data_IF_264622229588
#
_entry.id   IF_264622229588
#
_cell.length_a   1.000
_cell.length_b   1.000
_cell.length_c   1.000
_cell.angle_alpha   90.00
_cell.angle_beta   90.00
_cell.angle_gamma   90.00
#
_symmetry.space_group_name_H-M   'P 1'
#
loop_
_entity.id
_entity.type
_entity.pdbx_description
1 polymer ?
#
# COMPACT_ATOMS: atom_id res chain seq x y z
N UNK A 1 15.70 41.39 3.14
CA UNK A 1 14.97 41.31 2.01
C UNK A 1 16.27 40.66 1.27
N UNK A 2 16.25 39.30 0.83
CA UNK A 2 16.28 38.54 -0.36
C UNK A 2 15.58 37.34 -0.34
N UNK A 3 14.71 37.45 -0.97
CA UNK A 3 14.18 35.86 -1.51
C UNK A 3 14.92 35.46 -2.73
N UNK A 4 15.57 34.45 -3.20
CA UNK A 4 16.39 33.74 -3.70
C UNK A 4 14.89 32.84 -4.35
N UNK A 5 14.57 33.04 -5.36
CA UNK A 5 13.44 32.21 -6.42
C UNK A 5 14.47 31.42 -6.66
N UNK A 6 14.80 30.04 -6.21
CA UNK A 6 14.73 29.19 -7.15
C UNK A 6 13.69 28.97 -8.35
N UNK A 7 13.93 29.23 -9.50
CA UNK A 7 12.75 28.40 -10.71
C UNK A 7 13.17 27.43 -11.24
N UNK A 8 12.32 26.49 -10.48
CA UNK A 8 11.78 25.45 -11.56
C UNK A 8 11.98 25.10 -12.59
N UNK A 9 12.34 24.19 -13.26
CA UNK A 9 11.80 24.16 -14.44
C UNK A 9 10.56 23.61 -14.95
N UNK A 10 10.07 23.53 -16.19
CA UNK A 10 9.07 23.61 -17.17
C UNK A 10 8.81 22.02 -16.94
N UNK A 11 9.09 20.68 -15.54
CA UNK A 11 9.54 19.23 -16.45
C UNK A 11 8.32 18.66 -15.44
N UNK A 12 7.86 18.84 -14.82
CA UNK A 12 7.36 18.44 -13.82
C UNK A 12 5.62 17.44 -13.91
N UNK A 13 4.87 18.47 -14.59
CA UNK A 13 3.59 17.80 -15.02
C UNK A 13 3.76 16.65 -16.28
N UNK A 14 5.12 16.58 -17.06
CA UNK A 14 5.23 15.56 -18.07
C UNK A 14 5.60 14.37 -17.24
N UNK A 15 6.51 14.45 -16.14
CA UNK A 15 6.88 13.16 -15.85
C UNK A 15 5.56 12.58 -14.95
N UNK A 16 4.60 13.05 -15.02
CA UNK A 16 4.25 11.57 -14.61
C UNK A 16 3.26 11.19 -15.09
N UNK A 17 2.45 11.46 -16.61
CA UNK A 17 1.82 11.08 -17.50
C UNK A 17 0.56 11.03 -17.43
N UNK A 18 0.35 12.03 -16.22
CA UNK A 18 -1.46 11.99 -15.45
C UNK A 18 -1.14 12.97 -15.06
N UNK A 19 -2.47 13.30 -14.17
CA UNK A 19 -2.56 14.98 -13.61
C UNK A 19 -1.57 14.79 -12.34
N UNK A 20 -1.29 15.81 -12.12
CA UNK A 20 -0.66 16.73 -11.02
C UNK A 20 -0.62 17.89 -10.66
N UNK A 21 -1.28 17.67 -9.24
CA UNK A 21 -1.96 19.15 -8.36
C UNK A 21 -0.96 20.38 -8.26
N UNK A 22 -0.01 20.03 -8.02
CA UNK A 22 1.11 20.96 -7.80
C UNK A 22 2.45 20.60 -8.67
N UNK A 23 2.20 21.15 -10.16
CA UNK A 23 3.33 20.18 -11.26
C UNK A 23 4.73 20.08 -10.42
N UNK A 24 5.42 21.41 -9.70
CA UNK A 24 6.33 21.73 -9.19
C UNK A 24 6.75 21.16 -8.22
N UNK A 25 6.29 20.07 -7.50
CA UNK A 25 5.92 19.40 -6.41
C UNK A 25 5.37 17.86 -6.13
N UNK A 26 6.01 17.35 -7.09
CA UNK A 26 5.76 15.49 -7.13
C UNK A 26 5.38 15.00 -6.24
N UNK A 27 6.10 15.08 -4.94
CA UNK A 27 5.92 14.48 -3.50
C UNK A 27 4.30 14.72 -3.10
N UNK A 28 4.17 15.99 -3.19
CA UNK A 28 2.95 16.52 -2.89
C UNK A 28 1.68 16.18 -4.05
N UNK A 29 1.57 16.25 -5.38
CA UNK A 29 1.05 15.70 -6.49
C UNK A 29 0.46 14.14 -6.24
N UNK A 30 1.79 13.41 -5.91
CA UNK A 30 1.82 11.81 -5.46
C UNK A 30 0.53 11.60 -4.85
N UNK A 31 0.89 12.45 -3.61
CA UNK A 31 -0.14 12.01 -2.35
C UNK A 31 -1.79 12.94 -2.74
N UNK A 32 -1.71 13.79 -3.88
CA UNK A 32 -3.21 14.18 -4.01
C UNK A 32 -3.73 13.05 -5.31
N UNK A 33 -2.71 12.43 -5.73
CA UNK A 33 -3.06 11.44 -6.62
C UNK A 33 -3.75 9.60 -6.02
N UNK A 34 -3.31 9.81 -5.13
CA UNK A 34 -3.35 8.82 -3.74
C UNK A 34 -4.79 9.02 -3.39
N UNK A 35 -5.37 10.22 -2.70
CA UNK A 35 -6.18 11.07 -2.96
C UNK A 35 -7.68 11.45 -3.26
N UNK A 36 -6.94 11.77 -4.33
CA UNK A 36 -8.06 11.48 -5.49
C UNK A 36 -9.03 9.75 -6.08
N UNK A 37 -7.52 9.02 -6.15
CA UNK A 37 -7.64 7.46 -6.67
C UNK A 37 -8.84 6.98 -5.09
N UNK A 38 -8.58 7.39 -4.11
CA UNK A 38 -9.34 6.77 -2.74
C UNK A 38 -10.40 7.28 -3.06
N UNK A 39 -11.20 8.42 -3.73
CA UNK A 39 -12.33 8.59 -3.54
C UNK A 39 -13.13 7.70 -4.63
N UNK A 40 -12.68 6.73 -5.33
CA UNK A 40 -13.29 5.60 -6.11
C UNK A 40 -13.74 4.63 -5.26
N UNK A 41 -13.38 4.23 -4.12
CA UNK A 41 -13.81 3.71 -3.07
C UNK A 41 -14.53 3.83 -1.64
N UNK A 42 -14.83 5.11 -1.93
CA UNK A 42 -15.32 6.14 -0.68
C UNK A 42 -14.19 6.26 0.20
N UNK A 43 -13.19 6.43 0.45
CA UNK A 43 -12.04 6.19 1.25
C UNK A 43 -11.56 8.21 0.88
N UNK A 44 -12.27 8.67 0.39
CA UNK A 44 -12.20 10.15 0.37
C UNK A 44 -13.11 11.15 -0.48
N UNK A 45 -13.48 12.05 -0.37
CA UNK A 45 -14.10 13.35 -1.28
C UNK A 45 -13.25 14.23 -2.28
N UNK A 46 -13.33 14.45 -3.13
CA UNK A 46 -12.80 14.93 -4.09
C UNK A 46 -12.61 16.48 -3.32
N UNK A 47 -14.11 16.89 -3.29
CA UNK A 47 -14.44 18.30 -2.67
C UNK A 47 -13.62 18.91 -1.74
N UNK A 48 -13.70 17.54 -0.39
CA UNK A 48 -13.10 17.62 0.98
C UNK A 48 -11.92 18.23 0.62
N UNK A 49 -11.44 16.99 -0.01
CA UNK A 49 -9.49 17.10 0.04
C UNK A 49 -9.02 18.62 -1.10
N UNK A 50 -9.51 18.88 -2.45
CA UNK A 50 -9.46 19.81 -3.03
C UNK A 50 -9.70 21.31 -2.39
N UNK A 51 -10.48 21.99 -1.73
CA UNK A 51 -10.83 22.66 -0.56
C UNK A 51 -9.65 23.08 0.73
N UNK A 52 -9.32 21.59 1.20
CA UNK A 52 -7.76 21.89 1.96
C UNK A 52 -6.54 22.00 0.84
N UNK A 53 -6.50 21.61 -0.25
CA UNK A 53 -5.67 21.47 -1.02
C UNK A 53 -5.01 22.82 -1.76
N UNK A 54 -6.21 23.75 -2.01
CA UNK A 54 -5.80 25.21 -2.93
C UNK A 54 -5.75 26.19 -1.97
N UNK A 55 -6.09 25.63 -0.43
CA UNK A 55 -5.84 26.78 0.90
C UNK A 55 -3.84 26.30 1.19
N UNK A 56 -3.30 25.60 0.90
CA UNK A 56 -1.85 25.04 1.22
C UNK A 56 -0.70 25.98 0.62
N UNK A 57 0.16 26.57 1.40
CA UNK A 57 1.36 27.03 0.90
C UNK A 57 2.28 25.69 0.31
N UNK A 58 2.73 25.41 -0.41
CA UNK A 58 3.14 24.28 -1.46
C UNK A 58 4.52 24.43 -0.78
N UNK A 59 4.75 22.87 -0.53
CA UNK A 59 5.99 22.75 0.00
C UNK A 59 5.69 22.87 1.60
N UNK A 60 4.95 22.97 2.21
CA UNK A 60 4.92 23.38 3.60
C UNK A 60 4.50 22.36 4.33
N UNK A 61 5.17 21.51 4.89
CA UNK A 61 4.53 20.24 5.55
C UNK A 61 3.66 20.36 6.73
N UNK A 62 4.00 21.24 7.46
CA UNK A 62 3.39 21.45 8.80
C UNK A 62 1.98 21.85 8.46
N UNK A 63 2.26 22.96 7.18
CA UNK A 63 0.54 23.14 6.91
C UNK A 63 -0.41 22.27 6.49
N UNK A 64 0.27 21.26 5.35
CA UNK A 64 0.07 19.98 4.93
C UNK A 64 -0.81 19.35 5.76
N UNK A 65 0.18 18.98 7.25
CA UNK A 65 -0.33 18.26 8.41
C UNK A 65 -1.50 18.59 8.55
N UNK A 66 -1.40 19.86 9.39
CA UNK A 66 -2.31 20.64 10.00
C UNK A 66 -3.88 21.10 9.29
N UNK A 67 -3.92 21.01 7.78
CA UNK A 67 -4.39 20.94 6.86
C UNK A 67 -5.51 19.73 6.98
N UNK A 68 -4.67 18.77 6.82
CA UNK A 68 -5.42 17.28 6.32
C UNK A 68 -5.35 16.80 8.00
N UNK A 69 -5.29 17.30 8.96
CA UNK A 69 -5.65 16.94 10.22
C UNK A 69 -6.83 17.61 10.86
N UNK A 70 -6.79 18.87 10.29
CA UNK A 70 -7.95 19.76 10.32
C UNK A 70 -9.37 18.96 9.85
N UNK A 71 -9.35 18.75 8.86
CA UNK A 71 -10.40 18.00 7.91
C UNK A 71 -11.02 16.41 8.37
N UNK A 72 -9.40 15.85 8.80
CA UNK A 72 -10.01 14.55 9.23
C UNK A 72 -11.10 14.58 10.84
N UNK A 73 -10.67 15.32 11.67
CA UNK A 73 -11.02 15.69 13.16
C UNK A 73 -12.70 16.08 12.74
N UNK A 74 -12.74 16.80 11.67
CA UNK A 74 -14.40 17.39 11.17
C UNK A 74 -15.35 16.38 10.52
N UNK A 75 -14.19 15.73 9.64
CA UNK A 75 -15.02 14.32 9.40
C UNK A 75 -15.40 13.02 10.43
N UNK A 76 -14.56 12.84 11.38
CA UNK A 76 -14.36 12.38 12.68
C UNK A 76 -15.76 12.25 13.00
N UNK A 77 -15.97 14.02 13.66
CA UNK A 77 -16.89 14.37 14.37
C UNK A 77 -18.35 14.47 13.89
N UNK A 78 -18.35 14.57 12.78
CA UNK A 78 -19.51 14.10 11.45
C UNK A 78 -20.15 12.48 11.65
N UNK A 79 -19.37 11.71 11.74
CA UNK A 79 -19.55 10.08 12.29
C UNK A 79 -19.97 9.74 13.62
N UNK A 80 -19.11 10.37 14.83
CA UNK A 80 -19.71 10.35 15.98
C UNK A 80 -20.97 10.63 16.02
N UNK A 81 -21.62 11.80 15.68
CA UNK A 81 -22.58 12.70 15.38
C UNK A 81 -23.64 11.24 14.76
N UNK A 82 -23.36 11.13 13.43
CA UNK A 82 -24.22 10.38 12.91
C UNK A 82 -24.53 8.79 13.58
N UNK A 83 -22.92 8.54 14.07
CA UNK A 83 -23.26 7.22 15.05
C UNK A 83 -24.19 7.59 16.17
N UNK A 84 -24.18 8.39 16.93
CA UNK A 84 -25.28 8.95 18.08
C UNK A 84 -26.62 9.11 17.79
N UNK A 85 -27.12 9.49 15.96
CA UNK A 85 -28.27 9.83 15.71
C UNK A 85 -28.63 8.16 15.26
N UNK A 86 -28.13 6.92 15.30
CA UNK A 86 -28.12 5.96 15.12
C UNK A 86 -28.31 5.85 13.43
N UNK A 87 -27.31 6.48 12.64
CA UNK A 87 -27.31 6.67 10.87
C UNK A 87 -25.89 6.09 11.29
N UNK A 88 -25.87 4.67 10.93
CA UNK A 88 -24.49 4.05 10.51
C UNK A 88 -23.99 3.77 9.21
N UNK A 89 -24.55 3.83 8.54
CA UNK A 89 -23.96 3.95 7.45
C UNK A 89 -23.43 5.21 6.82
N UNK A 90 -24.01 6.15 7.42
CA UNK A 90 -23.13 7.51 6.75
C UNK A 90 -22.21 7.44 8.27
N UNK A 91 -22.35 7.12 9.14
CA UNK A 91 -20.72 7.18 10.98
C UNK A 91 -19.59 6.35 9.77
N UNK A 92 -19.85 5.17 9.38
CA UNK A 92 -19.30 4.39 8.67
C UNK A 92 -18.43 5.07 7.79
N UNK A 93 -18.80 5.39 6.79
CA UNK A 93 -18.44 6.57 5.30
C UNK A 93 -17.56 7.26 5.54
N UNK A 94 -18.31 8.22 6.58
CA UNK A 94 -17.46 9.22 7.59
C UNK A 94 -16.07 8.67 7.96
N UNK A 95 -16.29 7.86 9.15
CA UNK A 95 -14.96 7.23 9.54
C UNK A 95 -14.12 6.78 8.36
N UNK A 96 -14.44 5.95 7.32
CA UNK A 96 -13.27 5.49 6.53
C UNK A 96 -12.71 6.78 5.78
N UNK A 97 -13.30 8.07 5.45
CA UNK A 97 -13.01 9.12 4.92
C UNK A 97 -11.90 9.87 6.20
N UNK A 98 -12.30 10.08 7.61
CA UNK A 98 -11.37 10.03 8.60
C UNK A 98 -10.29 9.53 8.39
N UNK A 99 -10.21 7.87 8.56
CA UNK A 99 -9.47 6.90 8.30
C UNK A 99 -8.10 7.81 7.29
N UNK A 100 -8.43 7.68 6.17
CA UNK A 100 -7.62 8.49 5.28
C UNK A 100 -6.65 9.48 5.72
N UNK A 101 -8.18 10.99 6.34
CA UNK A 101 -6.83 11.95 5.88
C UNK A 101 -6.59 12.40 7.15
N UNK A 102 -6.44 11.60 8.39
CA UNK A 102 -5.77 11.38 9.79
C UNK A 102 -4.18 10.34 9.19
N UNK A 103 -4.64 9.76 8.15
CA UNK A 103 -3.28 8.60 7.70
C UNK A 103 -2.44 9.56 7.02
N UNK A 104 -3.36 10.50 5.92
CA UNK A 104 -2.43 11.62 5.01
C UNK A 104 -1.56 12.77 5.42
N UNK A 105 -2.56 13.01 6.77
CA UNK A 105 -2.23 14.27 7.48
C UNK A 105 -0.65 14.09 7.69
N UNK A 106 -0.09 12.97 8.47
CA UNK A 106 1.54 12.44 9.22
C UNK A 106 2.58 12.07 7.69
N UNK A 107 1.81 11.53 6.41
CA UNK A 107 2.50 10.99 5.69
C UNK A 107 4.01 12.08 5.03
N UNK A 108 4.23 13.29 5.12
CA UNK A 108 5.22 13.60 4.85
C UNK A 108 6.07 13.75 6.07
N UNK A 109 5.25 13.32 7.76
CA UNK A 109 6.51 12.93 8.46
C UNK A 109 6.97 11.86 8.40
N UNK A 110 5.92 10.63 7.85
CA UNK A 110 6.70 9.58 8.24
C UNK A 110 7.59 9.41 7.30
N UNK A 111 7.55 9.65 6.29
CA UNK A 111 9.02 10.15 4.58
C UNK A 111 10.41 10.81 5.27
N UNK A 112 9.74 11.84 6.37
CA UNK A 112 11.64 11.73 7.38
C UNK A 112 11.60 10.91 8.35
N UNK A 113 11.50 9.74 8.61
CA UNK A 113 11.57 8.32 9.13
C UNK A 113 10.68 8.94 10.15
N UNK A 114 9.97 9.54 10.98
CA UNK A 114 9.11 9.38 12.59
C UNK A 114 8.43 7.44 12.28
N UNK A 115 8.58 7.38 12.94
CA UNK A 115 8.06 5.90 13.49
C UNK A 115 6.40 6.48 13.83
N UNK A 116 5.87 7.05 14.83
CA UNK A 116 4.82 7.29 15.21
C UNK A 116 4.47 9.07 14.80
N UNK A 117 4.40 8.90 13.31
CA UNK A 117 3.73 9.60 12.64
C UNK A 117 2.46 10.29 12.99
N UNK A 118 2.45 11.67 12.87
CA UNK A 118 1.16 12.07 13.55
C UNK A 118 -0.33 11.51 12.95
N UNK A 119 -1.20 11.40 14.12
CA UNK A 119 -3.08 10.97 13.12
C UNK A 119 -2.53 9.17 12.99
N UNK A 120 -1.75 8.93 13.37
CA UNK A 120 -1.70 7.26 12.61
C UNK A 120 -2.23 6.50 13.86
N UNK A 121 -2.54 6.94 14.85
CA UNK A 121 -3.53 6.18 16.14
C UNK A 121 -5.28 6.61 15.49
N UNK A 122 -5.01 7.94 15.71
CA UNK A 122 -6.81 8.35 15.07
C UNK A 122 -7.01 7.41 14.03
N UNK A 123 -6.20 7.57 12.99
CA UNK A 123 -6.38 6.65 11.22
C UNK A 123 -7.03 5.43 11.82
N UNK A 124 -6.32 4.39 13.00
CA UNK A 124 -6.78 3.12 13.31
C UNK A 124 -7.60 3.47 14.27
N UNK A 125 -8.53 4.23 14.73
CA UNK A 125 -9.04 4.00 15.82
C UNK A 125 -10.48 4.66 14.34
N UNK A 126 -10.43 5.13 13.85
CA UNK A 126 -11.59 5.30 12.96
C UNK A 126 -11.69 4.44 11.71
N UNK A 127 -10.60 3.62 11.27
CA UNK A 127 -10.99 2.33 10.65
C UNK A 127 -11.75 1.52 11.56
N UNK A 128 -11.21 0.96 13.08
CA UNK A 128 -11.92 0.31 13.81
C UNK A 128 -13.24 0.59 13.76
N UNK A 129 -13.65 1.66 14.09
CA UNK A 129 -15.04 2.28 14.31
C UNK A 129 -15.61 2.00 12.96
N UNK A 130 -15.45 2.08 11.43
CA UNK A 130 -15.66 1.45 10.48
C UNK A 130 -16.18 0.29 10.18
N UNK A 131 -14.76 -0.48 10.67
CA UNK A 131 -15.00 -1.89 10.54
C UNK A 131 -16.08 -2.59 11.76
N UNK A 132 -16.58 -1.80 12.72
CA UNK A 132 -17.70 -2.61 13.46
C UNK A 132 -19.13 -2.05 12.96
N UNK A 133 -18.92 -1.16 12.32
CA UNK A 133 -20.55 -1.05 11.10
C UNK A 133 -19.80 -1.80 9.61
N UNK A 134 -19.09 -2.68 9.07
CA UNK A 134 -18.94 -2.86 8.00
C UNK A 134 -19.70 -4.11 8.05
N UNK A 135 -20.80 -3.88 6.82
CA UNK A 135 -21.47 -4.98 6.66
C UNK A 135 -21.20 -6.49 6.18
N UNK A 136 -19.71 -6.67 6.01
CA UNK A 136 -18.38 -8.16 5.77
C UNK A 136 -17.58 -7.75 7.38
N UNK A 137 -18.10 -8.74 7.91
CA UNK A 137 -17.25 -9.19 8.84
C UNK A 137 -15.23 -8.58 9.06
N UNK A 138 -14.82 -6.96 9.74
CA UNK A 138 -13.64 -7.25 9.62
C UNK A 138 -12.95 -7.33 10.80
N UNK A 139 -12.23 -8.57 11.01
CA UNK A 139 -11.60 -9.01 12.85
C UNK A 139 -9.66 -8.12 12.52
N UNK A 140 -9.84 -7.90 13.68
CA UNK A 140 -8.52 -7.07 13.93
C UNK A 140 -7.70 -8.43 14.44
N UNK A 141 -6.81 -8.77 14.02
CA UNK A 141 -5.62 -9.75 14.28
C UNK A 141 -4.42 -9.76 14.71
N UNK A 142 -4.00 -11.17 15.29
CA UNK A 142 -2.52 -11.06 15.37
C UNK A 142 -1.93 -12.68 15.06
N UNK A 143 -1.32 -12.71 14.16
CA UNK A 143 -0.42 -13.55 13.22
C UNK A 143 0.75 -14.18 14.06
N UNK A 144 0.65 -15.10 14.53
CA UNK A 144 1.84 -15.39 15.43
C UNK A 144 3.53 -15.38 14.22
N UNK A 145 4.44 -14.93 14.87
CA UNK A 145 5.72 -14.61 14.22
C UNK A 145 6.67 -14.24 14.90
N UNK A 146 8.09 -15.16 14.95
CA UNK A 146 8.89 -15.07 15.52
C UNK A 146 8.92 -14.79 17.19
N UNK A 147 8.11 -15.40 17.80
CA UNK A 147 8.07 -15.17 19.27
C UNK A 147 7.25 -13.92 19.45
N UNK A 148 6.22 -13.27 19.12
CA UNK A 148 5.43 -12.08 18.69
C UNK A 148 4.23 -12.39 17.92
N UNK A 149 4.04 -11.06 17.43
CA UNK A 149 2.73 -11.15 16.30
C UNK A 149 2.63 -9.83 15.24
N UNK A 150 2.70 -10.72 14.06
CA UNK A 150 2.09 -9.16 13.21
C UNK A 150 0.81 -8.95 13.38
N UNK A 151 0.23 -7.65 13.94
CA UNK A 151 -1.14 -6.86 13.64
C UNK A 151 -1.46 -7.13 12.19
N UNK A 152 -2.98 -7.00 12.30
CA UNK A 152 -3.27 -6.47 11.12
C UNK A 152 -5.37 -6.88 10.95
N UNK A 153 -5.76 -7.15 9.86
CA UNK A 153 -7.06 -7.51 9.79
C UNK A 153 -7.48 -8.58 8.97
N UNK A 154 -8.55 -9.51 9.03
CA UNK A 154 -9.05 -10.37 8.25
C UNK A 154 -10.54 -9.98 7.85
N UNK A 155 -10.65 -9.24 6.20
CA UNK A 155 -11.82 -9.04 5.67
C UNK A 155 -12.33 -10.74 5.16
N UNK A 156 -13.82 -11.00 6.01
CA UNK A 156 -14.33 -12.05 5.29
C UNK A 156 -14.88 -11.69 4.30
N UNK A 157 -15.15 -13.07 3.48
CA UNK A 157 -15.72 -12.73 1.87
C UNK A 157 -17.17 -12.54 2.33
N UNK A 158 -17.49 -11.75 1.16
CA UNK A 158 -19.00 -10.61 1.44
C UNK A 158 -19.84 -12.52 0.64
N UNK A 159 -19.05 -13.02 0.02
CA UNK A 159 -20.02 -13.82 -0.89
C UNK A 159 -19.90 -15.28 -0.92
N UNK A 160 -20.62 -16.37 -1.03
CA UNK A 160 -20.07 -17.62 -1.40
C UNK A 160 -20.12 -18.31 0.10
N UNK A 161 -20.46 -19.57 -0.10
CA UNK A 161 -20.46 -20.95 0.91
C UNK A 161 -19.50 -21.74 1.17
N UNK A 162 -19.12 -22.00 2.56
CA UNK A 162 -17.69 -22.82 3.06
C UNK A 162 -16.93 -22.07 3.21
N UNK A 163 -15.72 -22.90 3.93
CA UNK A 163 -14.14 -21.93 3.52
C UNK A 163 -13.90 -21.46 1.73
N UNK A 164 -13.66 -20.24 2.66
CA UNK A 164 -13.35 -19.46 1.38
C UNK A 164 -12.11 -19.33 1.25
N UNK A 165 -11.21 -18.90 -0.91
CA UNK A 165 -10.43 -18.54 -0.60
C UNK A 165 -9.99 -17.20 -0.21
N UNK A 166 -8.37 -17.71 0.12
CA UNK A 166 -7.49 -16.33 0.64
C UNK A 166 -6.85 -15.47 -0.12
N UNK A 167 -6.69 -14.34 0.10
CA UNK A 167 -5.44 -13.15 -0.38
C UNK A 167 -5.19 -12.76 0.98
N UNK A 168 -3.83 -12.93 0.53
CA UNK A 168 -2.82 -12.28 1.60
C UNK A 168 -2.26 -10.67 0.61
N UNK A 169 -2.51 -9.76 1.64
CA UNK A 169 -2.19 -8.44 1.21
C UNK A 169 -0.92 -7.50 1.65
N UNK A 170 0.50 -7.86 1.00
CA UNK A 170 1.10 -7.18 1.71
C UNK A 170 1.60 -5.40 0.44
N UNK A 171 1.20 -4.44 1.49
CA UNK A 171 1.67 -2.85 1.13
C UNK A 171 3.68 -2.37 0.49
N UNK A 172 3.79 -1.30 0.52
CA UNK A 172 5.13 -0.80 0.15
C UNK A 172 5.39 -0.44 1.26
N UNK A 173 6.14 0.23 1.04
CA UNK A 173 7.55 1.02 2.43
C UNK A 173 6.49 1.60 3.48
N UNK A 174 5.73 2.22 2.93
CA UNK A 174 4.77 3.34 3.63
C UNK A 174 3.54 2.61 4.19
N UNK A 175 3.19 1.44 3.66
CA UNK A 175 1.73 1.16 3.92
C UNK A 175 1.50 0.74 5.39
N UNK A 176 0.23 0.18 5.35
CA UNK A 176 -0.81 0.11 6.75
C UNK A 176 -1.66 -0.73 6.27
N UNK A 177 -2.13 -1.71 7.07
CA UNK A 177 -3.10 -2.23 6.92
C UNK A 177 -4.50 -1.79 6.74
N UNK A 178 -4.97 -0.69 7.20
CA UNK A 178 -6.18 0.16 7.30
C UNK A 178 -6.59 0.44 6.00
N UNK A 179 -5.03 0.70 5.07
CA UNK A 179 -4.85 1.51 4.23
C UNK A 179 -5.27 0.15 3.20
N UNK A 180 -4.91 -0.78 2.93
CA UNK A 180 -4.49 -2.13 2.19
C UNK A 180 -6.12 -2.67 2.30
N UNK A 181 -6.92 -2.21 3.12
CA UNK A 181 -8.37 -2.44 3.34
C UNK A 181 -8.94 -1.69 2.25
N UNK A 182 -8.83 -0.46 1.92
CA UNK A 182 -9.37 0.61 0.70
C UNK A 182 -8.78 0.40 -0.32
N UNK A 183 -7.16 0.00 -0.71
CA UNK A 183 -6.86 -0.17 -1.57
C UNK A 183 -7.29 -1.12 -2.34
N UNK A 184 -7.34 -2.31 -2.19
CA UNK A 184 -8.25 -3.40 -2.46
C UNK A 184 -8.66 -5.01 -1.62
N UNK A 185 -8.46 -4.98 -0.12
CA UNK A 185 -9.52 -5.80 0.90
C UNK A 185 -10.72 -5.95 0.30
N UNK A 186 -11.34 -4.65 0.54
CA UNK A 186 -12.81 -4.68 0.21
C UNK A 186 -12.97 -4.69 -1.30
N UNK A 187 -12.48 -4.73 -2.13
CA UNK A 187 -12.83 -5.23 -3.54
C UNK A 187 -12.79 -6.84 -3.69
N UNK A 188 -11.70 -7.27 -3.04
CA UNK A 188 -11.61 -8.84 -2.70
C UNK A 188 -12.48 -9.54 -1.93
N UNK A 189 -13.04 -8.98 -1.04
CA UNK A 189 -14.11 -9.27 -0.40
C UNK A 189 -16.04 -9.21 -1.07
N UNK A 190 -15.58 -8.54 -1.58
CA UNK A 190 -16.81 -8.31 -2.65
C UNK A 190 -16.77 -9.34 -3.49
N UNK A 191 -15.70 -9.66 -3.88
CA UNK A 191 -15.51 -11.03 -4.81
C UNK A 191 -15.75 -12.67 -4.54
N UNK A 192 -15.74 -12.63 -3.16
CA UNK A 192 -15.73 -13.85 -2.72
C UNK A 192 -14.68 -14.11 -1.96
N UNK A 193 -13.64 -13.65 -1.60
CA UNK A 193 -12.27 -13.98 -1.24
C UNK A 193 -12.33 -13.96 0.21
N UNK A 194 -11.51 -14.11 1.19
CA UNK A 194 -10.82 -13.44 2.60
C UNK A 194 -9.89 -13.09 2.06
N UNK A 195 -9.76 -11.87 2.66
CA UNK A 195 -8.73 -10.81 3.01
C UNK A 195 -7.63 -10.63 4.07
N UNK A 196 -6.39 -11.37 3.91
CA UNK A 196 -5.72 -10.79 5.00
C UNK A 196 -4.95 -9.99 4.88
N UNK A 197 -4.79 -8.97 5.50
CA UNK A 197 -4.33 -7.76 5.55
C UNK A 197 -3.65 -7.28 6.72
N UNK A 198 -2.44 -7.63 6.49
CA UNK A 198 -1.31 -7.32 7.47
C UNK A 198 0.04 -6.55 7.46
N UNK A 199 0.14 -6.12 8.78
CA UNK A 199 1.48 -4.85 8.53
C UNK A 199 2.11 -6.15 8.50
N UNK A 200 3.58 -6.57 7.98
CA UNK A 200 4.59 -6.83 8.37
C UNK A 200 5.83 -6.40 8.71
N UNK A 201 7.22 -7.29 8.44
CA UNK A 201 8.42 -6.41 9.35
C UNK A 201 8.49 -5.20 8.25
N UNK A 202 8.97 -4.16 9.20
CA UNK A 202 8.96 -2.78 8.62
C UNK A 202 8.28 -1.66 7.99
N UNK A 203 6.83 -2.70 8.71
CA UNK A 203 5.51 -2.01 7.97
C UNK A 203 4.65 -1.22 8.87
N UNK A 204 3.42 -0.54 8.48
CA UNK A 204 2.40 0.52 9.79
C UNK A 204 2.86 -0.25 11.35
N UNK A 205 1.78 -0.85 11.95
CA UNK A 205 1.76 -1.30 13.64
C UNK A 205 3.09 -2.19 13.82
N UNK A 206 3.70 -3.24 12.96
CA UNK A 206 4.92 -3.50 13.20
C UNK A 206 6.15 -3.12 13.24
N UNK A 207 6.28 -2.03 12.46
CA UNK A 207 7.41 -1.25 12.85
C UNK A 207 7.16 -0.54 13.91
N UNK A 208 6.23 -0.08 14.02
CA UNK A 208 5.91 0.57 15.75
C UNK A 208 6.44 -0.55 17.12
N UNK A 209 6.37 -1.35 16.63
CA UNK A 209 6.57 -2.26 17.76
C UNK A 209 7.76 -2.50 18.07
N UNK A 210 8.75 -2.07 16.59
CA UNK A 210 10.04 -2.50 16.50
C UNK A 210 10.81 -3.66 15.68
N UNK A 211 9.09 -4.24 14.60
CA UNK A 211 9.73 -5.52 13.98
C UNK A 211 10.06 -4.72 12.51
N UNK A 212 11.34 -4.13 11.90
CA UNK A 212 11.80 -3.91 11.39
C UNK A 212 11.89 -4.59 10.32
N UNK A 213 12.30 -4.28 8.63
CA UNK A 213 11.85 -4.57 7.56
C UNK A 213 13.77 -6.30 7.19
N UNK A 214 13.18 -7.00 7.08
CA UNK A 214 13.91 -8.07 6.18
C UNK A 214 13.36 -8.31 4.90
N UNK A 215 14.75 -8.91 4.49
CA UNK A 215 14.49 -9.18 2.71
C UNK A 215 13.94 -10.84 2.45
N UNK A 216 14.08 -11.56 2.94
CA UNK A 216 13.70 -12.97 3.47
C UNK A 216 12.01 -12.79 3.93
N UNK A 217 11.20 -12.28 2.55
CA UNK A 217 9.92 -11.52 3.11
C UNK A 217 8.86 -12.93 2.47
N UNK A 218 9.38 -14.35 2.40
CA UNK A 218 8.90 -15.56 2.25
C UNK A 218 8.95 -15.79 4.09
N UNK A 219 9.62 -15.43 5.06
CA UNK A 219 9.43 -15.72 6.33
C UNK A 219 7.83 -15.22 6.84
N UNK A 220 7.77 -13.89 6.80
CA UNK A 220 6.04 -13.33 7.51
C UNK A 220 5.18 -13.64 6.63
N UNK A 221 5.12 -13.95 4.89
CA UNK A 221 4.10 -14.84 4.49
C UNK A 221 3.82 -16.31 4.60
N UNK A 222 5.14 -17.04 4.76
CA UNK A 222 4.85 -18.03 5.21
C UNK A 222 3.76 -18.35 6.98
N UNK A 223 3.99 -17.73 7.77
CA UNK A 223 3.49 -17.57 9.16
C UNK A 223 1.99 -16.99 9.07
N UNK A 224 1.99 -16.20 8.18
CA UNK A 224 0.24 -15.79 7.72
C UNK A 224 -0.68 -16.96 6.72
N UNK A 225 0.33 -17.84 6.18
CA UNK A 225 -0.04 -18.81 5.14
C UNK A 225 -0.53 -20.18 6.57
N UNK A 226 0.63 -19.99 7.38
CA UNK A 226 -0.08 -21.12 8.68
C UNK A 226 -1.01 -20.67 9.25
N UNK A 227 -1.35 -19.64 9.65
CA UNK A 227 -2.55 -18.85 10.12
C UNK A 227 -3.50 -19.06 9.49
N UNK A 228 -3.66 -18.81 8.68
CA UNK A 228 -4.79 -18.85 7.34
C UNK A 228 -5.41 -20.70 7.27
N UNK A 229 -4.29 -21.30 6.97
CA UNK A 229 -4.66 -22.53 7.11
C UNK A 229 -5.07 -23.36 8.34
N UNK A 230 -5.11 -22.35 9.56
CA UNK A 230 -5.20 -23.39 10.52
C UNK A 230 -6.96 -22.66 10.66
N UNK A 231 -7.42 -21.76 9.95
CA UNK A 231 -9.04 -21.76 10.09
C UNK A 231 -9.85 -22.34 9.29
N UNK A 232 -11.39 -22.86 9.98
CA UNK A 232 -12.44 -23.64 9.41
C UNK A 232 -12.66 -23.03 8.06
N UNK A 233 -12.95 -21.15 8.17
CA UNK A 233 -14.07 -20.09 7.45
C UNK A 233 -13.10 -19.95 6.06
N UNK A 234 -11.47 -20.45 6.40
CA UNK A 234 -10.67 -20.53 4.76
C UNK A 234 -9.95 -21.86 4.67
N UNK A 235 -10.10 -21.70 3.04
CA UNK A 235 -9.51 -22.93 1.90
C UNK A 235 -8.22 -22.30 1.49
N UNK A 236 -6.90 -23.49 3.01
CA UNK A 236 -6.39 -23.11 3.24
C UNK A 236 -5.14 -23.98 1.96
N UNK A 237 -5.76 -24.32 0.99
CA UNK A 237 -4.82 -24.61 -0.45
C UNK A 237 -5.27 -23.59 -1.13
N UNK A 238 -5.84 -22.58 -1.21
CA UNK A 238 -6.19 -21.46 -2.20
C UNK A 238 -5.83 -20.35 -1.54
N UNK A 239 -4.46 -20.21 -1.05
CA UNK A 239 -3.98 -18.86 -0.90
C UNK A 239 -3.41 -18.58 -1.51
N UNK A 240 -3.32 -16.96 -2.44
CA UNK A 240 -2.50 -16.06 -2.73
C UNK A 240 -2.08 -15.23 -2.08
N UNK A 241 -1.25 -14.39 -3.32
CA UNK A 241 -0.41 -13.49 -2.77
C UNK A 241 -0.58 -12.44 -3.30
N UNK A 242 -0.91 -10.80 -2.92
CA UNK A 242 -0.39 -9.53 -3.80
C UNK A 242 0.37 -8.66 -3.15
N UNK A 243 1.46 -8.43 -3.59
CA UNK A 243 2.34 -7.55 -3.57
C UNK A 243 2.15 -5.76 -4.01
N UNK A 244 2.29 -4.96 -3.25
CA UNK A 244 2.33 -3.40 -4.00
C UNK A 244 3.51 -2.50 -3.90
N UNK A 245 3.93 -2.33 -4.35
CA UNK A 245 5.29 -0.87 -4.38
C UNK A 245 6.35 -2.14 -3.55
N UNK A 246 7.45 -1.58 -3.01
CA UNK A 246 8.36 -2.69 -2.04
C UNK A 246 7.37 -3.94 -1.73
N UNK A 247 5.77 -3.65 -1.58
CA UNK A 247 5.46 -5.44 -1.65
C UNK A 247 5.67 -6.34 -2.50
N UNK A 248 5.55 -5.24 -4.29
CA UNK A 248 6.05 -5.86 -5.25
C UNK A 248 7.81 -6.87 -5.18
N UNK A 249 8.04 -6.35 -4.52
CA UNK A 249 9.40 -7.16 -3.92
C UNK A 249 9.44 -8.58 -3.26
N UNK A 250 8.51 -7.82 -2.08
CA UNK A 250 8.18 -9.18 -0.56
C UNK A 250 7.35 -10.53 -1.60
N UNK A 251 6.49 -9.90 -2.64
CA UNK A 251 5.62 -10.76 -3.30
C UNK A 251 6.46 -11.57 -4.26
N UNK A 252 7.14 -11.09 -5.48
CA UNK A 252 8.31 -12.13 -5.97
C UNK A 252 9.31 -12.69 -5.11
N UNK A 253 9.61 -12.13 -4.12
CA UNK A 253 10.64 -13.10 -2.93
C UNK A 253 9.69 -14.16 -2.16
N UNK A 254 8.15 -14.10 -1.72
CA UNK A 254 8.06 -15.07 -1.30
C UNK A 254 7.49 -16.22 -2.18
N UNK A 255 7.03 -15.50 -3.73
CA UNK A 255 6.28 -16.76 -4.47
C UNK A 255 7.13 -18.10 -5.08
N UNK A 256 8.86 -17.18 -5.22
CA UNK A 256 9.94 -18.09 -4.66
C UNK A 256 10.11 -19.30 -4.37
N UNK A 257 9.93 -18.23 -2.94
CA UNK A 257 9.86 -18.97 -1.48
C UNK A 257 9.05 -20.38 -1.15
N UNK A 258 7.63 -19.55 -1.39
CA UNK A 258 6.27 -20.65 -0.83
C UNK A 258 5.57 -21.01 -1.60
N UNK A 259 6.04 -22.84 -1.84
CA UNK A 259 5.63 -23.41 -2.57
C UNK A 259 4.11 -23.69 -2.23
N UNK A 260 3.71 -23.34 -1.30
CA UNK A 260 1.56 -23.33 -0.57
C UNK A 260 0.95 -22.76 -1.59
N UNK A 261 1.82 -21.10 -1.73
CA UNK A 261 0.81 -20.02 -2.59
C UNK A 261 0.09 -20.51 -4.27
N UNK A 262 -0.71 -20.25 -4.41
CA UNK A 262 -1.78 -21.25 -5.69
C UNK A 262 -1.48 -19.95 -6.43
N UNK A 263 -1.28 -18.85 -6.25
CA UNK A 263 -1.42 -17.52 -7.15
C UNK A 263 -0.62 -16.30 -6.68
N UNK A 264 0.02 -15.39 -7.36
CA UNK A 264 1.01 -14.05 -7.13
C UNK A 264 0.67 -12.87 -7.95
N UNK A 265 0.18 -11.75 -7.28
CA UNK A 265 0.45 -10.50 -8.14
C UNK A 265 0.91 -9.85 -7.63
N UNK A 266 1.99 -8.65 -8.85
CA UNK A 266 3.26 -8.34 -8.01
C UNK A 266 2.76 -6.67 -8.92
N UNK A 267 1.76 -6.14 -7.84
CA UNK A 267 1.53 -4.46 -8.35
C UNK A 267 2.49 -3.37 -8.19
N UNK A 268 2.97 -3.13 -8.92
CA UNK A 268 4.10 -2.15 -9.33
C UNK A 268 5.54 -3.06 -8.80
N UNK A 269 5.95 -3.42 -9.85
CA UNK A 269 7.43 -4.29 -9.32
C UNK A 269 8.45 -3.46 -9.00
N UNK A 270 9.09 -3.68 -8.11
CA UNK A 270 9.93 -3.66 -7.18
C UNK A 270 11.34 -4.80 -7.35
N UNK A 271 12.33 -4.48 -7.01
CA UNK A 271 13.41 -4.87 -7.51
C UNK A 271 14.17 -5.43 -6.18
N UNK A 272 14.00 -4.20 -5.04
CA UNK A 272 14.36 -3.77 -3.77
C UNK A 272 14.91 -2.73 -3.55
N UNK A 273 15.86 -2.34 -2.64
CA UNK A 273 16.10 -0.84 -2.40
C UNK A 273 17.87 -0.52 -2.62
N UNK A 274 16.92 0.26 -3.68
CA UNK A 274 18.35 1.08 -4.65
C UNK A 274 19.20 2.13 -3.83
N UNK A 275 20.33 1.75 -2.89
CA UNK A 275 21.26 2.03 -2.19
C UNK A 275 21.71 3.51 -3.07
N UNK A 276 22.03 3.79 -4.29
CA UNK A 276 22.64 4.31 -5.01
C UNK A 276 21.77 5.82 -5.35
N UNK A 277 20.60 5.11 -5.24
CA UNK A 277 19.71 6.48 -5.82
C UNK A 277 19.28 7.47 -4.21
N UNK A 278 19.43 6.83 -3.05
CA UNK A 278 19.35 7.36 -1.87
C UNK A 278 21.04 7.98 -1.19
N UNK A 279 21.60 8.10 -2.19
CA UNK A 279 22.81 8.97 -1.83
C UNK A 279 22.93 10.59 -2.12
N UNK A 280 23.41 10.95 -1.13
CA UNK A 280 23.70 13.27 -1.31
C UNK A 280 23.40 12.94 -3.02
N UNK A 281 22.72 13.67 -3.35
CA UNK A 281 22.32 14.44 -4.84
C UNK A 281 21.60 13.50 -5.89
N UNK A 282 20.94 11.90 -5.53
CA UNK A 282 20.74 11.12 -6.15
C UNK A 282 18.95 11.57 -6.28
N UNK A 283 18.48 11.05 -6.77
CA UNK A 283 17.07 11.10 -6.90
C UNK A 283 16.22 10.77 -6.28
N UNK A 284 16.25 9.70 -5.54
CA UNK A 284 15.55 9.35 -4.11
C UNK A 284 16.38 9.92 -2.82
N UNK A 285 17.30 10.89 -2.38
CA UNK A 285 17.71 10.97 -1.17
C UNK A 285 17.25 11.54 -0.51
N UNK A 286 15.86 12.78 -0.62
CA UNK A 286 14.35 12.89 0.24
C UNK A 286 13.91 11.81 1.34
N UNK A 287 14.36 10.15 0.38
CA UNK A 287 13.46 8.92 0.95
C UNK A 287 14.53 8.53 2.24
N UNK A 288 15.46 8.95 2.44
CA UNK A 288 16.91 8.17 2.96
C UNK A 288 16.29 8.19 4.80
N UNK A 289 15.60 8.76 5.16
CA UNK A 289 15.06 8.51 6.65
C UNK A 289 13.65 8.00 6.66
N UNK A 290 13.42 7.76 5.41
CA UNK A 290 11.73 6.79 5.28
C UNK A 290 12.84 5.45 5.66
N UNK A 291 14.02 4.96 4.74
CA UNK A 291 14.77 3.94 4.40
C UNK A 291 15.89 3.47 5.88
N UNK A 292 16.38 4.16 6.64
CA UNK A 292 16.68 4.22 7.97
C UNK A 292 15.84 3.80 8.54
N UNK A 293 14.55 4.47 8.65
CA UNK A 293 13.13 4.37 9.46
C UNK A 293 12.78 2.78 9.54
N UNK A 294 12.98 2.11 7.82
CA UNK A 294 12.53 1.17 7.85
C UNK A 294 13.41 -0.01 8.22
N UNK A 295 14.76 0.21 8.25
CA UNK A 295 15.39 -1.05 9.20
C UNK A 295 16.04 -0.53 10.66
N UNK A 296 14.99 0.54 11.05
CA UNK A 296 15.64 1.10 12.54
C UNK A 296 17.08 1.51 12.88
N UNK A 297 17.56 1.73 11.83
CA UNK A 297 19.33 2.52 12.26
C UNK A 297 19.45 3.54 11.13
N UNK A 298 19.64 4.83 11.45
CA UNK A 298 20.22 5.88 10.96
C UNK A 298 22.04 5.13 10.96
N UNK A 299 22.57 4.60 11.42
CA UNK A 299 24.27 3.88 11.19
C UNK A 299 24.29 3.87 9.02
N UNK A 300 25.05 4.28 8.43
CA UNK A 300 24.42 4.45 7.34
C UNK A 300 25.74 3.03 6.32
N UNK A 301 26.47 2.38 7.43
CA UNK A 301 27.32 1.24 6.64
C UNK A 301 25.77 0.14 7.18
N UNK A 302 25.26 0.12 8.28
CA UNK A 302 24.40 -0.90 8.83
C UNK A 302 22.85 -1.25 7.75
N UNK A 303 22.43 -0.08 7.24
CA UNK A 303 21.04 0.39 6.73
C UNK A 303 21.35 -0.04 5.15
N UNK A 304 22.44 0.30 5.06
CA UNK A 304 23.61 -0.24 3.30
C UNK A 304 23.57 -1.38 3.62
N UNK A 305 24.44 -2.06 4.21
CA UNK A 305 24.04 -3.52 4.24
C UNK A 305 22.84 -4.54 4.16
N UNK A 306 21.80 -3.91 4.90
CA UNK A 306 20.34 -4.55 4.96
C UNK A 306 19.61 -4.10 4.06
N UNK A 307 20.14 -3.28 3.05
CA UNK A 307 19.67 -2.76 2.04
C UNK A 307 20.14 -3.92 0.81
N UNK A 308 21.46 -3.50 0.72
CA UNK A 308 22.35 -4.23 -0.15
C UNK A 308 21.07 -6.29 -0.23
N UNK A 309 20.86 -6.53 0.65
CA UNK A 309 20.22 -7.70 0.88
C UNK A 309 19.18 -7.83 0.26
N UNK A 310 18.18 -7.02 0.07
CA UNK A 310 17.14 -6.80 -0.99
C UNK A 310 17.45 -6.74 -2.39
N UNK A 311 17.63 -8.11 -2.99
CA UNK A 311 18.29 -8.40 -4.04
C UNK A 311 17.12 -9.88 -4.80
N UNK A 312 16.65 -9.17 -6.12
CA UNK A 312 16.04 -10.51 -6.61
C UNK A 312 16.51 -10.90 -7.55
N UNK A 313 17.79 -10.92 -7.91
CA UNK A 313 18.72 -12.00 -8.99
C UNK A 313 18.59 -13.33 -8.74
N UNK A 314 18.42 -14.24 -9.40
CA UNK A 314 17.86 -15.40 -9.82
C UNK A 314 16.91 -15.64 -8.71
N UNK A 315 16.48 -14.97 -8.39
CA UNK A 315 15.25 -15.35 -7.41
C UNK A 315 13.43 -15.64 -8.18
N UNK A 316 13.30 -14.91 -8.94
CA UNK A 316 11.96 -15.19 -10.14
C UNK A 316 11.73 -16.14 -10.59
N UNK A 317 13.03 -16.78 -11.13
CA UNK A 317 13.22 -17.75 -12.15
C UNK A 317 12.38 -19.09 -10.94
N UNK A 318 12.20 -19.07 -9.80
CA UNK A 318 11.93 -20.37 -9.16
C UNK A 318 10.57 -19.84 -8.51
N UNK A 319 9.74 -19.05 -8.81
CA UNK A 319 8.10 -18.65 -8.57
C UNK A 319 7.41 -20.24 -9.44
N UNK A 320 6.89 -20.85 -8.89
CA UNK A 320 6.03 -21.49 -9.46
C UNK A 320 4.56 -21.56 -9.51
N UNK A 321 4.08 -20.71 -9.02
CA UNK A 321 2.69 -20.69 -9.33
C UNK A 321 2.29 -19.19 -10.45
N UNK A 322 0.63 -19.28 -10.96
CA UNK A 322 0.71 -18.27 -11.85
C UNK A 322 0.64 -16.77 -10.96
N UNK A 323 1.25 -16.30 -11.91
CA UNK A 323 1.65 -14.79 -11.62
C UNK A 323 1.00 -13.34 -12.51
N UNK A 324 0.81 -12.42 -11.79
CA UNK A 324 -0.16 -11.56 -12.57
C UNK A 324 1.07 -10.08 -12.30
N UNK A 325 1.77 -9.48 -13.24
CA UNK A 325 2.12 -8.03 -12.94
C UNK A 325 1.68 -6.78 -13.78
N UNK A 326 1.76 -5.94 -12.72
CA UNK A 326 0.95 -4.96 -13.01
C UNK A 326 1.80 -4.06 -13.21
N UNK A 327 2.15 -3.01 -14.23
CA UNK A 327 2.92 -1.60 -14.47
C UNK A 327 2.48 -0.52 -14.81
N UNK A 328 2.42 1.06 -14.32
CA UNK A 328 2.62 1.81 -14.58
C UNK A 328 3.54 2.32 -15.82
N UNK A 329 3.22 2.70 -16.85
CA UNK A 329 4.80 3.31 -18.31
C UNK A 329 5.27 4.34 -17.30
N UNK A 330 4.53 5.29 -16.98
CA UNK A 330 4.77 6.91 -16.11
C UNK A 330 4.95 6.66 -14.65
N UNK A 331 5.69 5.28 -14.16
CA UNK A 331 6.06 5.65 -12.77
C UNK A 331 7.03 5.84 -12.49
N UNK A 332 7.41 6.86 -11.56
CA UNK A 332 8.37 8.01 -11.70
C UNK A 332 9.06 7.02 -10.20
N UNK A 333 8.60 5.94 -9.51
CA UNK A 333 9.56 5.51 -8.24
C UNK A 333 10.16 4.39 -9.02
N UNK A 334 9.35 3.47 -10.18
CA UNK A 334 10.21 2.34 -10.38
C UNK A 334 9.76 1.88 -11.89
N UNK A 335 10.76 1.86 -12.77
CA UNK A 335 11.08 1.99 -13.68
C UNK A 335 10.37 0.66 -14.79
N UNK A 336 9.70 1.35 -15.60
CA UNK A 336 8.74 -0.31 -16.21
C UNK A 336 10.16 -1.71 -16.38
N UNK A 337 11.15 -0.88 -16.41
CA UNK A 337 12.35 -2.08 -16.90
C UNK A 337 11.91 -2.97 -15.81
N UNK A 338 12.00 -2.69 -14.61
CA UNK A 338 11.92 -3.94 -13.74
C UNK A 338 11.28 -4.83 -13.56
N UNK A 339 9.61 -4.08 -13.91
CA UNK A 339 8.31 -5.48 -14.26
C UNK A 339 9.24 -5.79 -15.59
N UNK A 340 9.39 -5.48 -16.44
CA UNK A 340 9.69 -6.46 -17.41
C UNK A 340 10.76 -6.90 -16.98
N UNK A 341 12.20 -7.15 -16.77
CA UNK A 341 12.88 -8.33 -15.64
C UNK A 341 12.47 -8.95 -15.10
N UNK A 342 11.50 -8.79 -14.31
CA UNK A 342 10.58 -9.67 -13.21
C UNK A 342 9.82 -10.29 -13.96
N UNK A 343 8.99 -9.76 -15.38
CA UNK A 343 8.33 -11.00 -16.18
C UNK A 343 9.03 -11.78 -16.77
N UNK A 344 9.61 -11.42 -17.44
CA UNK A 344 10.93 -12.52 -18.37
C UNK A 344 11.86 -13.59 -17.65
N UNK A 345 12.01 -13.18 -16.28
CA UNK A 345 12.91 -14.21 -15.10
C UNK A 345 11.81 -15.22 -14.45
N UNK A 346 10.56 -14.62 -14.20
CA UNK A 346 9.86 -15.88 -13.72
C UNK A 346 9.64 -17.14 -14.85
N UNK A 347 9.85 -18.56 -14.36
CA UNK A 347 10.05 -19.51 -15.01
C UNK A 347 8.51 -20.32 -14.86
N UNK A 348 7.51 -19.94 -14.39
CA UNK A 348 6.19 -20.31 -14.93
C UNK A 348 5.42 -19.91 -15.70
N UNK A 349 5.13 -20.82 -16.64
CA UNK A 349 4.53 -20.43 -18.09
C UNK A 349 3.09 -19.81 -18.05
N UNK A 350 2.21 -19.87 -17.01
CA UNK A 350 1.32 -18.63 -16.69
C UNK A 350 1.36 -17.44 -16.25
N UNK A 351 2.07 -16.93 -16.62
CA UNK A 351 2.38 -15.49 -16.23
C UNK A 351 1.79 -14.47 -17.12
N UNK A 352 1.44 -13.27 -16.53
CA UNK A 352 1.23 -12.00 -17.68
C UNK A 352 1.85 -10.82 -17.03
N UNK A 353 2.09 -9.94 -17.96
CA UNK A 353 2.13 -8.71 -17.16
C UNK A 353 1.42 -7.28 -18.33
N UNK A 354 0.54 -6.65 -17.63
CA UNK A 354 -0.29 -5.75 -17.79
C UNK A 354 0.53 -4.41 -17.86
N UNK A 355 0.63 -3.65 -18.53
CA UNK A 355 1.55 -2.03 -18.94
C UNK A 355 0.34 -0.81 -18.83
N UNK A 356 0.32 0.23 -18.59
CA UNK A 356 -0.69 1.26 -18.45
C UNK A 356 0.15 2.11 -19.47
N UNK A 357 0.19 2.58 -20.58
CA UNK A 357 0.99 3.73 -20.97
C UNK A 357 0.73 5.43 -20.61
N UNK A 358 1.50 5.62 -20.63
CA UNK A 358 1.37 7.56 -20.27
C UNK A 358 -0.07 8.05 -20.75
N UNK A 359 -0.83 8.71 -19.93
CA UNK A 359 -1.78 9.28 -20.67
C UNK A 359 -3.09 8.68 -20.19
N UNK A 360 -2.61 7.41 -20.12
CA UNK A 360 -4.26 6.62 -19.77
C UNK A 360 -4.32 6.24 -18.19
N UNK A 361 -5.64 5.93 -18.02
CA UNK A 361 -5.85 5.77 -16.43
C UNK A 361 -5.01 4.88 -15.91
N UNK A 362 -4.35 4.86 -14.52
CA UNK A 362 -3.84 3.79 -14.19
C UNK A 362 -1.92 3.55 -14.45
N UNK A 363 -1.60 4.95 -15.43
CA UNK A 363 -0.06 4.93 -16.01
C UNK A 363 1.16 5.45 -14.73
N UNK A 364 0.49 5.82 -13.79
CA UNK A 364 1.25 6.00 -12.16
C UNK A 364 1.85 4.65 -11.65
N UNK A 365 2.45 5.29 -10.76
CA UNK A 365 3.16 3.82 -9.82
C UNK A 365 1.21 3.51 -9.18
N UNK A 366 1.78 2.08 -9.17
CA UNK A 366 0.80 1.10 -8.40
C UNK A 366 -0.79 1.96 -8.93
N UNK A 367 -1.24 2.34 -9.96
CA UNK A 367 -2.23 3.09 -10.31
C UNK A 367 -2.97 3.97 -9.69
N UNK A 368 -2.00 4.41 -8.82
CA UNK A 368 -2.69 5.37 -7.99
C UNK A 368 -3.29 6.84 -8.30
N UNK A 369 -3.35 7.32 -9.63
CA UNK A 369 -4.54 7.81 -10.53
C UNK A 369 -5.70 7.32 -11.11
N UNK A 370 -5.47 5.98 -10.89
CA UNK A 370 -6.81 5.41 -11.45
C UNK A 370 -6.90 3.96 -10.60
N UNK A 371 -7.28 3.87 -9.12
CA UNK A 371 -7.05 2.37 -8.27
C UNK A 371 -8.72 1.18 -8.99
N UNK A 372 -9.15 1.79 -9.84
CA UNK A 372 -10.65 0.84 -10.38
C UNK A 372 -10.01 -0.13 -11.63
N UNK A 373 -8.89 0.50 -12.39
CA UNK A 373 -7.86 0.37 -13.61
C UNK A 373 -7.32 -1.79 -12.68
N UNK A 374 -6.76 -1.52 -11.91
CA UNK A 374 -5.98 -2.39 -11.00
C UNK A 374 -7.19 -2.95 -10.80
N UNK A 375 -8.18 -2.76 -9.53
CA UNK A 375 -9.43 -3.66 -8.91
C UNK A 375 -9.53 -4.88 -10.10
N UNK A 376 -9.71 -4.31 -11.13
CA UNK A 376 -10.61 -4.58 -12.38
C UNK A 376 -9.58 -6.31 -12.66
N UNK A 377 -8.38 -5.78 -12.91
CA UNK A 377 -7.26 -6.46 -13.76
C UNK A 377 -7.13 -7.56 -12.63
N UNK A 378 -6.54 -7.32 -10.93
CA UNK A 378 -6.35 -8.54 -10.35
C UNK A 378 -7.16 -9.33 -9.97
N UNK A 379 -8.86 -8.42 -10.03
CA UNK A 379 -9.10 -9.52 -9.20
C UNK A 379 -10.31 -10.28 -9.86
N UNK A 380 -10.23 -10.12 -11.55
CA UNK A 380 -10.85 -11.02 -12.29
C UNK A 380 -9.99 -12.26 -12.99
N UNK A 381 -8.60 -11.11 -12.73
CA UNK A 381 -7.51 -12.83 -13.10
C UNK A 381 -7.51 -13.51 -11.33
N UNK A 382 -7.93 -13.06 -9.93
CA UNK A 382 -7.47 -14.01 -9.42
C UNK A 382 -9.06 -14.93 -9.23
N UNK A 383 -9.84 -14.41 -9.65
CA UNK A 383 -11.46 -15.17 -9.98
C UNK A 383 -10.95 -16.38 -10.75
N UNK A 384 -10.63 -15.91 -12.09
CA UNK A 384 -10.06 -17.09 -13.37
C UNK A 384 -8.68 -18.54 -12.47
N UNK A 385 -7.88 -18.36 -11.53
CA UNK A 385 -7.21 -18.91 -10.82
C UNK A 385 -7.02 -19.43 -9.65
N UNK A 386 -7.61 -19.01 -8.82
CA UNK A 386 -7.97 -19.12 -7.21
C UNK A 386 -9.49 -19.25 -6.78
N UNK A 387 -10.14 -18.90 -7.65
CA UNK A 387 -11.79 -18.74 -7.20
C UNK A 387 -12.30 -20.48 -7.55
N UNK A 388 -11.96 -20.80 -9.02
CA UNK A 388 -12.54 -21.67 -9.51
C UNK A 388 -12.23 -22.98 -8.92
#
# INVERSE_FOLDING_TARGET
MHRTSSSSAPGDAVALGAYAYWPDNLEWSTQMLRLIGYAYVGGTDFSEVHAVARALPVGDRDAWQQGFAGLARRVDERARLARAAGHDVSAREAWLRACVYYRISGQLHAIDGLRDAPGVADSRRCFRAAAELAPTPVEPVEVPYEGTSLPGYLVAAARGDGPRPAVIVVGGIDAFSEEMYLKIGRALSDRGFAALLFDGPGQGAARQRGIYARHDYEVPVGAAIDWLRARDDVDGERVALIGSSLGGYYATRAAAYEPRLSACVIWGASEGIDVAKLQPGGPLEHRLRQVEALFGTDDPEQWREEAGRFDLDGVAERIACPTLILHGESDVLVPLAAAQRTYDEIGHDDKRLITYPPGEPGCTHCQLDALSVAHHDICNWLEDHVAA
#
